data_IF_964637390294
#
_entry.id   IF_964637390294
#
_cell.length_a   1.000
_cell.length_b   1.000
_cell.length_c   1.000
_cell.angle_alpha   90.00
_cell.angle_beta   90.00
_cell.angle_gamma   90.00
#
_symmetry.space_group_name_H-M   'P 1'
#
loop_
_entity.id
_entity.type
_entity.pdbx_description
1 polymer ?
#
# COMPACT_ATOMS: atom_id res chain seq x y z
N UNK A 1 19.93 -29.35 21.16
CA UNK A 1 21.16 -27.85 21.08
C UNK A 1 20.24 -26.54 20.38
N UNK A 2 19.51 -25.79 22.14
CA UNK A 2 18.48 -24.80 21.95
C UNK A 2 18.98 -23.67 21.41
N UNK A 3 19.19 -23.07 20.19
CA UNK A 3 19.74 -21.20 19.81
C UNK A 3 18.94 -20.42 20.53
N UNK A 4 19.71 -19.84 21.36
CA UNK A 4 18.38 -18.53 21.96
C UNK A 4 18.93 -17.60 21.09
N UNK A 5 17.82 -17.24 20.88
CA UNK A 5 17.77 -15.84 20.00
C UNK A 5 18.22 -14.54 21.04
N UNK A 6 19.63 -14.45 21.11
CA UNK A 6 19.81 -13.20 21.81
C UNK A 6 19.03 -11.42 21.31
N UNK A 7 17.79 -11.24 22.20
CA UNK A 7 17.32 -10.01 21.80
C UNK A 7 18.95 -8.69 22.11
N UNK A 8 19.16 -8.48 20.84
CA UNK A 8 20.32 -7.17 20.59
C UNK A 8 19.81 -6.46 20.05
N UNK A 9 19.08 -5.63 20.25
CA UNK A 9 18.35 -4.08 19.13
C UNK A 9 19.59 -3.49 19.01
N UNK A 10 20.27 -3.20 17.63
CA UNK A 10 21.02 -2.13 16.97
C UNK A 10 21.43 -2.77 15.87
N UNK A 11 21.43 -2.77 14.66
CA UNK A 11 21.94 -3.06 13.49
C UNK A 11 21.45 -4.44 12.41
N UNK A 12 20.25 -4.51 11.92
CA UNK A 12 20.14 -4.85 11.06
C UNK A 12 21.10 -5.23 9.54
N UNK A 13 22.38 -5.23 9.76
CA UNK A 13 23.07 -5.72 8.18
C UNK A 13 22.24 -6.84 7.79
N UNK A 14 21.97 -5.77 6.74
CA UNK A 14 21.21 -6.98 5.72
C UNK A 14 22.89 -7.04 4.29
N UNK A 15 23.54 -8.36 5.56
CA UNK A 15 24.63 -8.75 4.81
C UNK A 15 24.55 -9.66 3.75
N UNK A 16 23.02 -10.45 3.99
CA UNK A 16 22.72 -11.86 3.72
C UNK A 16 21.49 -12.10 3.77
N UNK A 17 20.43 -11.71 2.89
CA UNK A 17 19.30 -12.17 2.20
C UNK A 17 19.46 -13.14 1.33
N UNK A 18 19.39 -14.70 1.48
CA UNK A 18 19.54 -15.44 0.39
C UNK A 18 19.33 -15.19 -1.05
N UNK A 19 20.67 -15.52 -1.70
CA UNK A 19 20.19 -15.55 -3.45
C UNK A 19 19.09 -16.32 -3.43
N UNK A 20 18.48 -17.06 -2.53
CA UNK A 20 17.77 -18.22 -2.85
C UNK A 20 15.97 -18.19 -2.88
N UNK A 21 15.77 -16.73 -2.18
CA UNK A 21 14.59 -15.94 -2.24
C UNK A 21 14.58 -15.71 -3.59
N UNK A 22 15.16 -15.27 -4.49
CA UNK A 22 15.48 -14.69 -5.79
C UNK A 22 15.56 -15.93 -6.76
N UNK A 23 16.20 -17.26 -6.25
CA UNK A 23 16.30 -18.85 -7.22
C UNK A 23 15.08 -19.46 -7.05
N UNK A 24 14.26 -19.60 -6.11
CA UNK A 24 13.54 -20.46 -5.77
C UNK A 24 12.18 -20.07 -6.53
N UNK A 25 11.96 -18.77 -6.78
CA UNK A 25 10.74 -18.49 -7.56
C UNK A 25 10.97 -17.45 -8.68
N UNK A 26 11.42 -18.30 -9.23
CA UNK A 26 10.64 -17.31 -10.73
C UNK A 26 9.26 -17.22 -11.17
N UNK A 27 8.37 -17.29 -10.03
CA UNK A 27 7.47 -17.16 -10.76
C UNK A 27 6.66 -16.54 -9.37
N UNK A 28 6.88 -15.80 -8.73
CA UNK A 28 6.13 -14.75 -7.53
C UNK A 28 7.29 -13.70 -7.17
N UNK A 29 7.41 -12.49 -7.51
CA UNK A 29 8.34 -11.17 -7.47
C UNK A 29 8.13 -10.70 -6.03
N UNK A 30 6.66 -11.04 -5.38
CA UNK A 30 6.42 -10.61 -4.26
C UNK A 30 6.99 -10.98 -2.69
N UNK A 31 8.14 -9.86 -1.99
CA UNK A 31 7.71 -10.69 -0.78
C UNK A 31 7.80 -9.60 0.08
N UNK A 32 7.03 -9.73 1.78
CA UNK A 32 6.90 -9.21 2.45
C UNK A 32 8.01 -9.09 3.56
N UNK A 33 8.75 -7.60 4.07
CA UNK A 33 9.59 -7.28 4.69
C UNK A 33 8.76 -7.39 6.11
N UNK A 34 9.28 -7.37 6.87
CA UNK A 34 9.21 -7.11 8.60
C UNK A 34 10.23 -6.56 8.92
N UNK A 35 10.32 -5.72 10.00
CA UNK A 35 11.01 -5.06 10.79
C UNK A 35 12.36 -4.10 9.87
N UNK A 36 11.29 -3.41 8.60
CA UNK A 36 12.00 -2.87 7.39
C UNK A 36 12.68 -1.46 8.32
N UNK A 37 12.22 -0.78 9.33
CA UNK A 37 13.18 0.59 9.68
C UNK A 37 12.04 1.40 9.94
N UNK A 38 10.81 1.34 9.10
CA UNK A 38 9.76 2.69 8.81
C UNK A 38 8.87 2.88 10.19
N UNK A 39 9.14 3.61 11.24
CA UNK A 39 8.21 4.02 12.22
C UNK A 39 6.98 3.54 12.26
N UNK A 40 6.29 2.65 13.19
CA UNK A 40 5.05 1.92 13.02
C UNK A 40 4.12 3.17 13.21
N UNK A 41 4.24 4.30 14.06
CA UNK A 41 3.24 4.61 14.39
C UNK A 41 2.73 6.04 13.19
N UNK A 42 3.79 6.20 12.07
CA UNK A 42 3.83 6.74 10.69
C UNK A 42 3.01 6.21 9.78
N UNK A 43 3.17 4.83 9.75
CA UNK A 43 2.57 3.56 9.42
C UNK A 43 0.69 3.96 9.49
N UNK A 44 0.36 3.51 10.55
CA UNK A 44 -0.96 4.13 11.30
C UNK A 44 -1.31 5.38 10.76
N UNK A 45 -0.63 6.54 11.11
CA UNK A 45 -0.89 7.58 10.86
C UNK A 45 -1.19 8.01 9.32
N UNK A 46 -0.32 6.66 8.59
CA UNK A 46 -0.71 7.03 6.84
C UNK A 46 -1.76 6.14 7.02
N UNK A 47 -1.78 5.01 7.57
CA UNK A 47 -3.33 4.62 7.15
C UNK A 47 -4.42 5.09 8.03
N UNK A 48 -4.58 5.87 8.61
CA UNK A 48 -5.46 6.62 9.20
C UNK A 48 -5.85 7.66 8.13
N UNK A 49 -4.91 8.54 7.46
CA UNK A 49 -5.19 9.60 6.87
C UNK A 49 -5.74 9.17 5.79
N UNK A 50 -5.03 8.02 4.78
CA UNK A 50 -5.82 7.73 3.57
C UNK A 50 -6.83 6.82 3.77
N UNK A 51 -7.71 6.69 5.00
CA UNK A 51 -8.81 5.98 5.07
C UNK A 51 -9.82 7.18 5.31
N UNK A 52 -9.49 8.18 6.20
CA UNK A 52 -9.96 9.71 6.39
C UNK A 52 -10.54 10.29 4.80
N UNK A 53 -9.51 10.48 4.23
CA UNK A 53 -9.66 10.93 2.66
C UNK A 53 -10.58 9.97 2.08
N UNK A 54 -10.96 8.48 1.96
CA UNK A 54 -11.48 7.94 1.43
C UNK A 54 -13.23 8.00 1.87
N UNK A 55 -13.73 8.02 3.41
CA UNK A 55 -14.93 8.24 3.63
C UNK A 55 -15.15 10.03 3.50
N UNK A 56 -14.18 11.10 3.83
CA UNK A 56 -14.56 12.14 3.85
C UNK A 56 -14.87 12.95 2.18
N UNK A 57 -14.26 11.98 1.47
CA UNK A 57 -13.98 12.79 -0.40
C UNK A 57 -13.97 11.95 -1.11
N UNK A 58 -13.54 10.64 -1.00
CA UNK A 58 -13.88 10.07 -2.60
C UNK A 58 -15.39 8.76 -2.31
N UNK A 59 -15.66 8.58 -1.30
CA UNK A 59 -16.68 7.31 -1.47
C UNK A 59 -18.12 7.75 -2.01
N UNK A 60 -18.80 9.22 -1.94
CA UNK A 60 -20.06 9.42 -2.34
C UNK A 60 -19.41 9.68 -4.16
N UNK A 61 -18.59 10.09 -3.83
CA UNK A 61 -17.91 9.66 -5.59
C UNK A 61 -18.28 8.75 -6.37
N UNK A 62 -17.10 7.86 -5.95
CA UNK A 62 -17.49 6.41 -6.39
C UNK A 62 -18.73 5.58 -6.70
N UNK A 63 -19.66 5.82 -5.10
CA UNK A 63 -20.69 5.14 -5.21
C UNK A 63 -21.99 5.89 -6.04
N UNK A 64 -21.54 7.67 -6.91
CA UNK A 64 -22.27 8.48 -7.74
C UNK A 64 -21.73 7.76 -9.30
N UNK A 65 -20.68 7.14 -9.57
CA UNK A 65 -19.79 6.65 -10.94
C UNK A 65 -21.08 6.16 -11.88
N UNK A 66 -20.92 6.30 -12.67
CA UNK A 66 -21.47 5.11 -13.80
C UNK A 66 -21.19 4.04 -13.26
N UNK A 67 -19.93 3.67 -13.29
CA UNK A 67 -19.32 2.14 -12.95
C UNK A 67 -19.49 1.55 -11.97
N UNK A 68 -19.52 2.61 -10.50
CA UNK A 68 -20.50 1.98 -9.48
C UNK A 68 -21.84 1.45 -9.77
N UNK A 69 -22.90 2.12 -10.44
CA UNK A 69 -23.93 1.83 -10.18
C UNK A 69 -24.59 1.16 -11.68
N UNK A 70 -23.36 0.48 -12.28
CA UNK A 70 -24.01 -0.46 -13.84
C UNK A 70 -22.94 -1.68 -13.52
N UNK A 71 -22.48 -1.81 -11.99
CA UNK A 71 -22.22 -3.13 -12.10
C UNK A 71 -23.04 -4.01 -11.49
N UNK A 72 -23.38 -4.61 -11.45
CA UNK A 72 -24.24 -5.05 -11.04
C UNK A 72 -24.79 -7.18 -10.88
N UNK A 73 -25.27 -7.76 -10.53
CA UNK A 73 -25.06 -9.58 -10.50
C UNK A 73 -25.00 -9.88 -11.57
N UNK A 74 -25.68 -9.79 -13.02
CA UNK A 74 -25.45 -9.76 -14.51
C UNK A 74 -24.62 -9.80 -15.47
N UNK A 75 -23.41 -8.69 -14.68
CA UNK A 75 -23.01 -7.92 -15.64
C UNK A 75 -21.52 -8.66 -15.38
N UNK A 76 -20.98 -8.99 -16.81
CA UNK A 76 -19.41 -9.24 -16.77
C UNK A 76 -18.59 -7.98 -17.16
N UNK A 77 -17.53 -7.84 -15.75
CA UNK A 77 -17.19 -7.19 -15.89
C UNK A 77 -15.44 -6.57 -15.96
N UNK A 78 -15.14 -7.50 -16.70
CA UNK A 78 -13.70 -8.04 -17.58
C UNK A 78 -12.92 -7.07 -17.74
N UNK A 79 -13.66 -5.71 -17.90
CA UNK A 79 -12.72 -4.26 -18.76
C UNK A 79 -13.13 -3.33 -17.74
N UNK A 80 -13.59 -3.68 -16.26
CA UNK A 80 -13.64 -2.31 -15.39
C UNK A 80 -13.03 -2.92 -14.00
N UNK A 81 -12.31 -2.42 -13.60
CA UNK A 81 -11.83 -2.79 -11.70
C UNK A 81 -12.90 -1.49 -11.37
N UNK A 82 -12.98 -2.74 -10.26
CA UNK A 82 -13.75 -2.24 -9.17
C UNK A 82 -12.98 -0.96 -8.06
N UNK A 83 -12.78 -0.13 -8.04
CA UNK A 83 -11.46 0.67 -7.10
C UNK A 83 -11.80 1.94 -7.16
N UNK A 84 -11.59 2.73 -6.34
CA UNK A 84 -11.57 4.05 -6.11
C UNK A 84 -9.99 4.65 -5.49
N UNK A 85 -9.31 5.11 -6.52
CA UNK A 85 -7.70 5.50 -6.42
C UNK A 85 -7.45 6.93 -6.69
N UNK A 86 -6.53 6.99 -6.00
CA UNK A 86 -6.02 8.80 -6.42
C UNK A 86 -4.65 8.35 -6.72
N UNK A 87 -3.63 9.30 -7.45
CA UNK A 87 -2.10 9.28 -7.48
C UNK A 87 -1.70 10.55 -6.32
N UNK A 88 -0.15 9.91 -5.63
CA UNK A 88 0.28 11.16 -5.03
C UNK A 88 1.96 11.18 -5.90
N UNK A 89 1.97 11.95 -6.79
CA UNK A 89 3.63 11.53 -6.96
C UNK A 89 4.56 12.66 -6.68
N UNK A 90 5.55 11.86 -5.71
CA UNK A 90 6.91 13.03 -5.22
C UNK A 90 7.47 13.63 -5.77
N UNK A 91 8.12 13.02 -7.15
CA UNK A 91 9.00 13.08 -7.86
C UNK A 91 8.76 13.01 -9.17
N UNK A 92 9.44 13.76 -10.43
CA UNK A 92 10.81 14.75 -9.83
C UNK A 92 10.03 16.08 -9.51
N UNK A 93 8.57 16.55 -9.94
CA UNK A 93 7.63 17.32 -9.10
C UNK A 93 6.48 16.99 -8.14
N UNK A 94 6.59 17.16 -6.95
CA UNK A 94 5.45 16.94 -6.27
C UNK A 94 4.00 17.46 -6.93
N UNK A 95 2.89 16.36 -7.03
CA UNK A 95 1.29 16.89 -6.84
C UNK A 95 0.85 17.02 -5.56
N UNK A 96 1.47 17.60 -4.63
CA UNK A 96 0.39 17.89 -3.24
C UNK A 96 -0.40 18.61 -3.57
N UNK A 97 -0.30 19.73 -3.92
CA UNK A 97 -0.98 21.00 -4.09
C UNK A 97 -2.62 20.48 -5.01
N UNK A 98 -2.49 19.85 -5.95
CA UNK A 98 -3.22 18.97 -6.74
C UNK A 98 -4.83 18.22 -5.72
N UNK A 99 -3.87 17.79 -4.96
CA UNK A 99 -4.79 17.07 -4.05
C UNK A 99 -4.89 17.79 -2.31
N UNK A 100 -5.31 19.09 -2.46
CA UNK A 100 -5.39 20.21 -1.36
C UNK A 100 -6.09 19.06 -0.15
N UNK A 101 -6.95 17.88 -0.18
CA UNK A 101 -7.68 17.25 1.02
C UNK A 101 -6.50 16.32 1.64
N UNK A 102 -5.57 16.09 1.18
CA UNK A 102 -4.32 15.47 1.97
C UNK A 102 -3.54 16.34 2.92
N UNK A 103 -4.11 18.04 2.74
CA UNK A 103 -3.25 18.92 3.42
C UNK A 103 -4.59 19.13 4.80
N UNK A 104 -5.25 18.68 5.00
CA UNK A 104 -6.12 19.04 5.71
C UNK A 104 -5.88 18.09 7.50
#
# INVERSE_FOLDING_TARGET
MSYMARRDQRHFRFSMMPSHCCHLFCTITLCQLENHGINDDLMDRTKELVNKHYDQNMENNFYSSEIAKTIGPDKVTSNVDWECSFMYHHQPKSNIHDIPELLR
#
